data_IF_822033942618
#
_entry.id   IF_822033942618
#
_cell.length_a   1.000
_cell.length_b   1.000
_cell.length_c   1.000
_cell.angle_alpha   90.00
_cell.angle_beta   90.00
_cell.angle_gamma   90.00
#
_symmetry.space_group_name_H-M   'P 1'
#
loop_
_entity.id
_entity.type
_entity.pdbx_description
1 polymer ?
#
# COMPACT_ATOMS: atom_id res chain seq x y z
N UNK A 1 -27.17 -1.24 29.55
CA UNK A 1 -26.72 -1.18 27.80
C UNK A 1 -27.00 -0.85 26.99
N UNK A 2 -26.65 0.25 26.32
CA UNK A 2 -26.62 0.72 24.98
C UNK A 2 -26.25 0.15 24.15
N UNK A 3 -27.09 -0.72 23.02
CA UNK A 3 -26.94 -1.60 22.03
C UNK A 3 -26.67 -0.33 20.98
N UNK A 4 -25.48 0.42 20.58
CA UNK A 4 -25.44 0.83 19.63
C UNK A 4 -25.29 -0.19 18.14
N UNK A 5 -26.52 0.25 17.11
CA UNK A 5 -26.15 -0.46 15.41
C UNK A 5 -24.67 -0.35 15.08
N UNK A 6 -24.59 -1.02 14.60
CA UNK A 6 -22.58 -1.02 14.26
C UNK A 6 -23.49 0.01 12.77
N UNK A 7 -23.07 0.86 12.35
CA UNK A 7 -22.78 1.63 11.20
C UNK A 7 -22.90 0.53 10.04
N UNK A 8 -23.67 0.85 8.69
CA UNK A 8 -23.33 0.04 7.43
C UNK A 8 -22.05 0.81 7.18
N UNK A 9 -21.34 -0.40 6.29
CA UNK A 9 -20.33 0.16 5.86
C UNK A 9 -20.48 1.64 4.57
N UNK A 10 -19.96 2.57 4.60
CA UNK A 10 -19.86 3.85 3.76
C UNK A 10 -18.46 4.42 4.01
N UNK A 11 -18.61 5.24 2.72
CA UNK A 11 -17.09 6.20 2.32
C UNK A 11 -16.42 6.50 3.76
N UNK A 12 -17.17 7.07 4.78
CA UNK A 12 -17.14 7.34 6.12
C UNK A 12 -15.94 6.55 7.04
N UNK A 13 -16.64 5.37 6.89
CA UNK A 13 -16.21 3.74 7.79
C UNK A 13 -14.58 3.80 7.11
N UNK A 14 -15.08 3.41 5.75
CA UNK A 14 -13.54 3.12 5.00
C UNK A 14 -12.84 3.90 4.93
N UNK A 15 -13.00 5.38 5.29
CA UNK A 15 -12.16 6.17 4.83
C UNK A 15 -11.43 6.11 6.91
N UNK A 16 -11.85 6.52 7.70
CA UNK A 16 -11.45 6.13 9.35
C UNK A 16 -10.64 5.12 9.27
N UNK A 17 -11.17 3.85 9.04
CA UNK A 17 -10.75 2.68 9.06
C UNK A 17 -9.04 2.82 8.59
N UNK A 18 -8.83 3.57 7.67
CA UNK A 18 -7.85 3.80 6.44
C UNK A 18 -6.94 4.97 6.84
N UNK A 19 -7.62 5.72 7.41
CA UNK A 19 -6.79 6.76 8.38
C UNK A 19 -6.14 6.16 9.91
N UNK A 20 -6.69 5.77 10.39
CA UNK A 20 -6.00 4.67 11.51
C UNK A 20 -4.66 3.80 11.16
N UNK A 21 -5.22 3.35 10.24
CA UNK A 21 -4.20 1.99 10.18
C UNK A 21 -3.12 2.47 9.24
N UNK A 22 -3.66 3.61 8.48
CA UNK A 22 -2.37 4.24 7.73
C UNK A 22 -1.27 5.00 9.29
N UNK A 23 -1.96 5.80 9.86
CA UNK A 23 -1.72 6.21 10.86
C UNK A 23 -0.10 5.45 11.82
N UNK A 24 -1.07 4.26 12.10
CA UNK A 24 -0.47 3.02 12.76
C UNK A 24 0.85 2.89 11.93
N UNK A 25 1.08 2.65 10.86
CA UNK A 25 1.82 2.14 9.76
C UNK A 25 3.21 3.84 9.60
N UNK A 26 2.79 4.52 9.50
CA UNK A 26 3.41 5.63 9.64
C UNK A 26 4.18 6.20 10.62
N UNK A 27 4.33 5.16 11.89
CA UNK A 27 4.72 5.57 13.43
C UNK A 27 6.05 4.20 12.89
N UNK A 28 5.53 3.04 12.56
CA UNK A 28 6.42 2.12 12.27
C UNK A 28 7.32 2.76 11.05
N UNK A 29 6.83 3.48 9.79
CA UNK A 29 8.04 3.62 9.46
C UNK A 29 8.90 4.80 9.43
N UNK A 30 8.40 5.56 10.23
CA UNK A 30 9.40 6.85 10.53
C UNK A 30 10.54 6.60 11.16
N UNK A 31 10.19 5.40 12.00
CA UNK A 31 11.84 4.60 12.91
C UNK A 31 12.78 4.35 11.40
N UNK A 32 12.17 4.08 10.35
CA UNK A 32 13.27 3.51 9.11
C UNK A 32 13.57 4.99 8.50
N UNK A 33 13.06 6.18 8.63
CA UNK A 33 13.16 7.47 7.79
C UNK A 33 12.45 7.39 6.32
N UNK A 34 11.21 5.74 6.37
CA UNK A 34 10.00 5.86 5.02
C UNK A 34 9.08 6.73 5.05
N UNK A 35 8.90 6.85 4.17
CA UNK A 35 7.52 7.68 4.32
C UNK A 35 6.37 6.40 3.17
N UNK A 36 5.08 6.71 3.73
CA UNK A 36 3.98 5.66 3.15
C UNK A 36 3.96 5.92 1.58
N UNK A 37 4.17 6.51 0.97
CA UNK A 37 4.29 6.30 -0.48
C UNK A 37 5.60 5.52 -0.85
N UNK A 38 6.81 5.51 0.18
CA UNK A 38 8.09 5.27 -0.35
C UNK A 38 7.80 3.62 -0.01
N UNK A 39 6.81 3.07 0.99
CA UNK A 39 6.32 1.89 1.80
C UNK A 39 5.64 0.77 0.15
N UNK A 40 4.69 1.91 -0.17
CA UNK A 40 3.78 1.42 -1.24
C UNK A 40 4.64 0.51 -2.40
N UNK A 41 5.41 2.05 -2.68
CA UNK A 41 6.31 1.34 -4.05
C UNK A 41 7.62 0.45 -4.37
N UNK A 42 7.95 0.67 -2.45
CA UNK A 42 8.94 -0.79 -2.16
C UNK A 42 8.90 -1.97 -2.30
N UNK A 43 7.10 -1.89 -1.74
CA UNK A 43 6.60 -3.31 -1.69
C UNK A 43 6.26 -4.02 -3.19
N UNK A 44 5.78 -2.58 -3.91
CA UNK A 44 5.29 -3.44 -5.37
C UNK A 44 7.27 -3.86 -6.01
N UNK A 45 8.03 -2.90 -5.74
CA UNK A 45 9.12 -4.05 -6.45
C UNK A 45 9.24 -5.33 -5.38
N UNK A 46 9.32 -5.07 -4.20
CA UNK A 46 9.97 -6.98 -3.83
C UNK A 46 8.76 -7.93 -3.61
N UNK A 47 7.31 -7.55 -4.32
CA UNK A 47 6.75 -8.57 -4.72
C UNK A 47 7.01 -8.85 -6.01
N UNK A 48 8.02 -8.05 -6.88
CA UNK A 48 8.24 -8.54 -8.01
C UNK A 48 9.15 -9.86 -8.29
N UNK A 49 8.90 -10.08 -9.16
CA UNK A 49 10.19 -11.77 -9.43
C UNK A 49 11.22 -11.48 -10.03
N UNK A 50 11.75 -10.37 -9.41
CA UNK A 50 13.30 -9.53 -10.09
C UNK A 50 13.48 -8.11 -10.70
N UNK A 51 14.59 -8.08 -11.51
CA UNK A 51 14.02 -6.74 -12.19
C UNK A 51 12.64 -6.46 -12.80
N UNK A 52 11.82 -5.17 -12.93
CA UNK A 52 10.91 -4.94 -13.46
C UNK A 52 10.90 -3.61 -14.37
N UNK A 53 10.19 -3.72 -15.53
CA UNK A 53 10.42 -2.41 -16.12
C UNK A 53 10.06 -1.29 -15.04
N UNK A 54 10.81 -0.11 -15.35
CA UNK A 54 10.58 0.90 -14.33
C UNK A 54 8.98 1.86 -14.61
N UNK A 55 8.98 1.55 -15.92
CA UNK A 55 7.49 2.46 -16.15
C UNK A 55 6.11 1.23 -15.52
N UNK A 56 6.12 0.10 -15.33
CA UNK A 56 5.29 -0.83 -14.65
C UNK A 56 5.14 -0.45 -13.34
N UNK A 57 6.53 0.07 -12.52
CA UNK A 57 6.47 0.17 -11.45
C UNK A 57 5.67 1.69 -10.81
N UNK A 58 6.36 2.38 -11.49
CA UNK A 58 5.60 3.81 -11.90
C UNK A 58 3.97 3.78 -11.91
N UNK A 59 3.37 2.55 -12.65
CA UNK A 59 2.06 2.50 -13.38
C UNK A 59 1.22 1.79 -12.54
N UNK A 60 2.05 0.94 -11.23
CA UNK A 60 1.50 0.28 -10.31
C UNK A 60 0.90 1.08 -8.78
N UNK A 61 2.04 2.16 -8.70
CA UNK A 61 2.00 3.14 -7.58
C UNK A 61 0.78 4.28 -7.88
N UNK A 62 0.84 4.53 -9.39
CA UNK A 62 -0.17 5.10 -9.69
C UNK A 62 -1.66 5.00 -9.80
N UNK A 63 -1.65 3.70 -9.91
CA UNK A 63 -3.04 2.49 -9.59
C UNK A 63 -3.11 2.27 -8.45
N UNK A 64 -2.27 2.50 -7.34
CA UNK A 64 -2.49 1.49 -5.98
C UNK A 64 -3.26 3.16 -5.47
N UNK A 65 -2.33 4.07 -5.75
CA UNK A 65 -2.34 5.08 -4.53
C UNK A 65 -2.94 6.73 -5.19
N UNK A 66 -3.88 6.17 -6.82
CA UNK A 66 -4.34 7.04 -7.29
C UNK A 66 -3.56 8.81 -7.58
N UNK A 67 -2.49 8.74 -7.23
CA UNK A 67 -1.47 9.70 -7.67
C UNK A 67 -1.11 9.56 -9.04
N UNK A 68 -0.46 10.92 -9.64
CA UNK A 68 -0.06 11.58 -10.95
C UNK A 68 1.20 10.89 -10.92
N UNK A 69 1.53 10.21 -12.68
CA UNK A 69 2.68 9.60 -13.05
C UNK A 69 4.32 10.65 -12.25
N UNK A 70 3.77 11.77 -12.09
CA UNK A 70 5.09 12.96 -11.93
C UNK A 70 5.61 12.45 -10.64
N UNK A 71 4.42 12.40 -9.81
CA UNK A 71 5.15 11.79 -8.05
C UNK A 71 4.82 10.88 -8.26
N UNK A 72 4.36 9.43 -8.89
CA UNK A 72 4.87 8.37 -8.58
C UNK A 72 6.43 8.25 -8.97
N UNK A 73 6.81 8.88 -10.20
CA UNK A 73 7.75 8.59 -10.63
C UNK A 73 9.01 9.26 -9.60
N UNK A 74 8.72 10.64 -9.06
CA UNK A 74 9.49 10.88 -7.87
C UNK A 74 10.07 10.10 -6.54
N UNK A 75 9.05 9.39 -6.48
CA UNK A 75 9.50 8.74 -5.16
C UNK A 75 9.81 7.33 -5.38
N UNK A 76 10.02 6.98 -6.57
CA UNK A 76 10.72 6.07 -7.42
C UNK A 76 12.51 6.54 -7.53
N UNK A 77 12.69 7.63 -8.06
CA UNK A 77 13.91 8.25 -7.69
C UNK A 77 14.15 8.77 -6.28
N UNK A 78 13.49 9.10 -5.09
CA UNK A 78 13.93 9.01 -3.83
C UNK A 78 14.07 7.50 -3.32
N UNK A 79 13.60 6.32 -3.77
CA UNK A 79 14.12 5.00 -3.75
C UNK A 79 15.23 4.80 -4.32
N UNK A 80 15.89 5.32 -5.23
CA UNK A 80 17.17 4.99 -5.90
C UNK A 80 18.20 5.46 -5.17
N UNK A 81 17.94 7.14 -4.87
CA UNK A 81 18.73 7.80 -4.07
C UNK A 81 19.01 7.49 -2.74
N UNK A 82 18.23 6.93 -2.45
CA UNK A 82 18.52 6.27 -0.66
C UNK A 82 18.82 4.71 -0.90
N UNK A 83 19.29 4.37 -2.58
CA UNK A 83 20.16 2.76 -2.09
C UNK A 83 19.02 1.75 -2.08
N UNK A 84 17.61 1.75 -2.18
CA UNK A 84 16.51 0.46 -1.62
C UNK A 84 16.31 0.04 -3.32
N UNK A 85 16.35 1.08 -4.19
CA UNK A 85 16.30 0.60 -5.68
C UNK A 85 17.32 0.97 -6.35
N UNK A 86 17.65 0.05 -7.42
CA UNK A 86 18.90 0.58 -8.45
C UNK A 86 18.53 0.20 -9.64
N UNK A 87 19.13 1.04 -10.56
CA UNK A 87 18.49 0.70 -11.60
C UNK A 87 19.20 -0.19 -12.35
N UNK A 88 17.98 -0.78 -13.35
CA UNK A 88 19.23 -1.96 -14.52
C UNK A 88 19.01 -1.43 -15.83
N UNK A 89 20.12 -1.90 -16.68
CA UNK A 89 20.03 -0.99 -17.89
C UNK A 89 19.14 -2.41 -19.11
N UNK A 90 18.20 -1.66 -19.87
CA UNK A 90 18.07 -0.51 -20.27
C UNK A 90 17.14 0.05 -19.39
N UNK A 91 15.67 -0.68 -18.77
CA UNK A 91 14.97 0.37 -18.88
C UNK A 91 14.41 -0.06 -17.42
N UNK A 92 14.88 -0.96 -16.45
CA UNK A 92 14.33 -1.71 -15.65
C UNK A 92 14.99 -1.19 -14.13
N UNK A 93 14.32 -1.68 -12.73
CA UNK A 93 14.89 -1.40 -11.40
C UNK A 93 14.78 -2.18 -10.80
N UNK A 94 15.62 -2.75 -9.79
CA UNK A 94 15.80 -3.68 -9.04
C UNK A 94 15.81 -3.32 -7.73
N UNK A 95 14.88 -4.02 -6.27
CA UNK A 95 15.02 -4.01 -4.89
C UNK A 95 16.78 -4.62 -5.21
N UNK A 96 17.46 -3.51 -3.94
CA UNK A 96 18.73 -3.66 -3.67
C UNK A 96 18.64 -4.53 -2.51
N UNK A 97 19.53 -5.05 -1.68
CA UNK A 97 19.78 -5.91 -0.11
C UNK A 97 18.89 -5.51 0.78
N UNK A 98 19.16 -3.92 0.70
CA UNK A 98 19.08 -3.10 1.47
C UNK A 98 17.54 -2.74 1.40
N UNK A 99 16.78 -2.81 0.61
CA UNK A 99 15.64 -2.54 0.20
C UNK A 99 15.14 -3.75 0.53
N UNK A 100 15.16 -4.88 0.41
CA UNK A 100 14.66 -6.05 0.99
C UNK A 100 14.81 -6.21 2.11
N UNK A 101 15.75 -6.10 2.82
CA UNK A 101 16.38 -5.80 4.38
C UNK A 101 14.95 -5.15 4.94
N UNK A 102 14.73 -4.11 4.56
CA UNK A 102 13.88 -2.88 4.70
C UNK A 102 12.27 -3.12 5.09
N UNK A 103 12.06 -3.71 3.91
CA UNK A 103 11.07 -4.10 3.81
C UNK A 103 10.38 -5.32 4.84
N UNK A 104 11.56 -5.92 4.64
CA UNK A 104 11.33 -7.57 5.91
C UNK A 104 11.30 -7.05 6.88
N UNK A 105 12.06 -5.84 7.26
CA UNK A 105 11.89 -5.79 8.86
C UNK A 105 11.00 -4.58 9.20
N UNK A 106 10.51 -3.82 8.16
CA UNK A 106 9.21 -3.22 8.71
C UNK A 106 7.97 -4.09 8.86
N UNK A 107 7.88 -4.87 7.62
CA UNK A 107 6.93 -6.00 7.64
C UNK A 107 6.91 -6.98 8.73
N UNK A 108 7.90 -7.34 9.48
CA UNK A 108 8.22 -8.18 10.85
C UNK A 108 7.58 -7.09 11.70
N UNK A 109 7.77 -6.24 11.66
CA UNK A 109 7.66 -5.25 13.04
C UNK A 109 5.69 -4.85 12.67
N UNK A 110 5.34 -4.76 11.61
CA UNK A 110 3.95 -4.22 11.25
C UNK A 110 2.67 -5.32 11.45
N UNK A 111 3.68 -6.84 11.46
CA UNK A 111 3.14 -7.99 11.55
C UNK A 111 2.15 -8.12 13.16
N UNK A 112 2.87 -8.07 14.05
CA UNK A 112 2.20 -8.17 15.08
C UNK A 112 1.48 -7.07 15.34
N UNK A 113 1.03 -6.20 15.01
CA UNK A 113 -0.06 -5.13 15.64
C UNK A 113 -0.70 -5.72 14.16
N UNK A 114 -0.88 -5.77 13.14
CA UNK A 114 -2.12 -5.91 12.43
C UNK A 114 -2.59 -7.25 13.18
N UNK A 115 -2.42 -8.27 13.69
CA UNK A 115 -2.54 -9.57 13.93
C UNK A 115 -3.51 -8.58 15.55
N UNK A 116 -3.11 -7.84 15.92
CA UNK A 116 -3.85 -7.21 17.05
C UNK A 116 -4.94 -6.89 16.62
N UNK A 117 -4.73 -6.00 15.78
CA UNK A 117 -5.97 -4.93 15.15
C UNK A 117 -6.86 -5.85 14.71
N UNK A 118 -6.83 -7.28 13.93
CA UNK A 118 -7.76 -7.97 13.71
C UNK A 118 -8.19 -9.20 14.40
N UNK A 119 -7.78 -9.24 15.36
CA UNK A 119 -7.76 -10.45 16.66
C UNK A 119 -9.60 -10.13 17.27
N UNK A 120 -9.70 -11.55 16.99
CA UNK A 120 -11.18 -11.95 17.45
C UNK A 120 -11.97 -11.17 16.87
N UNK A 121 -12.03 -10.84 15.47
CA UNK A 121 -12.89 -10.42 14.65
C UNK A 121 -13.25 -12.16 13.28
N UNK A 122 -14.47 -12.28 13.78
CA UNK A 122 -14.41 -13.34 12.51
C UNK A 122 -14.28 -13.85 11.69
N UNK A 123 -13.61 -14.79 10.74
CA UNK A 123 -12.62 -15.27 9.73
C UNK A 123 -14.14 -15.08 8.77
N UNK A 124 -15.60 -15.46 8.97
CA UNK A 124 -16.25 -14.99 8.22
C UNK A 124 -16.81 -13.63 7.96
N UNK A 125 -16.58 -12.75 8.77
CA UNK A 125 -16.81 -11.11 8.62
C UNK A 125 -15.84 -10.74 7.80
N UNK A 126 -14.46 -11.31 8.29
CA UNK A 126 -13.42 -10.59 7.16
C UNK A 126 -13.47 -11.26 5.95
N UNK A 127 -14.12 -12.08 5.72
CA UNK A 127 -14.27 -12.25 4.12
C UNK A 127 -15.41 -11.79 3.65
N UNK A 128 -16.32 -11.61 3.95
CA UNK A 128 -17.43 -10.84 3.31
C UNK A 128 -17.01 -9.57 3.42
N UNK A 129 -16.19 -8.71 4.37
CA UNK A 129 -15.59 -7.22 4.44
C UNK A 129 -14.69 -7.26 3.37
N UNK A 130 -13.92 -8.53 2.85
CA UNK A 130 -12.82 -8.60 1.94
C UNK A 130 -13.57 -8.25 0.69
N UNK A 131 -14.85 -9.28 0.44
CA UNK A 131 -15.34 -9.13 -0.86
C UNK A 131 -16.21 -8.08 -1.22
N UNK A 132 -17.21 -7.39 -0.15
CA UNK A 132 -17.93 -5.97 -0.56
C UNK A 132 -16.37 -4.79 -0.84
N UNK A 133 -15.03 -4.61 -0.25
CA UNK A 133 -14.51 -3.80 -0.25
C UNK A 133 -13.53 -3.71 -1.54
N UNK A 134 -13.62 -5.17 -2.38
CA UNK A 134 -13.18 -5.34 -3.23
C UNK A 134 -13.84 -5.05 -4.79
N UNK A 135 -15.31 -5.15 -4.49
CA UNK A 135 -16.18 -4.78 -5.22
C UNK A 135 -16.06 -3.34 -5.42
N UNK A 136 -16.31 -2.40 -4.07
CA UNK A 136 -16.24 -1.56 -4.17
C UNK A 136 -15.09 -0.35 -4.29
N UNK A 137 -13.67 -1.13 -4.76
CA UNK A 137 -12.67 -1.07 -5.00
C UNK A 137 -12.80 -1.03 -6.64
N UNK A 138 -13.43 -2.03 -7.51
CA UNK A 138 -13.69 -2.34 -8.25
C UNK A 138 -14.40 -1.33 -9.33
N UNK A 139 -16.01 -1.11 -8.37
CA UNK A 139 -16.79 0.18 -8.98
C UNK A 139 -16.52 1.39 -9.10
N UNK A 140 -15.64 1.40 -8.00
CA UNK A 140 -14.74 3.06 -8.00
C UNK A 140 -13.69 3.06 -8.98
N UNK A 141 -13.07 2.32 -9.39
CA UNK A 141 -12.14 2.29 -10.40
C UNK A 141 -13.16 2.86 -11.91
N UNK A 142 -14.10 1.58 -12.05
CA UNK A 142 -15.01 1.95 -13.00
C UNK A 142 -15.18 3.34 -13.62
N UNK A 143 -16.15 3.91 -12.08
CA UNK A 143 -16.21 5.30 -11.97
C UNK A 143 -15.02 6.28 -12.47
N UNK A 144 -14.61 6.46 -12.31
CA UNK A 144 -13.01 7.37 -11.76
C UNK A 144 -12.17 7.33 -13.70
N UNK A 145 -12.38 5.55 -14.72
CA UNK A 145 -12.47 5.54 -16.21
C UNK A 145 -13.37 6.42 -16.27
N UNK A 146 -14.76 6.41 -16.49
CA UNK A 146 -15.53 6.90 -17.02
C UNK A 146 -15.50 8.55 -17.12
N UNK A 147 -15.00 9.23 -15.45
CA UNK A 147 -14.64 10.66 -15.53
C UNK A 147 -13.62 11.40 -16.43
N UNK A 148 -12.83 10.03 -16.51
CA UNK A 148 -11.21 10.94 -16.87
C UNK A 148 -11.14 10.79 -18.34
N UNK A 149 -12.48 9.90 -18.98
CA UNK A 149 -12.41 9.53 -20.46
C UNK A 149 -13.34 10.60 -21.50
#
# INVERSE_FOLDING_TARGET
MTTTTPPLLNPRVIALAHYAARAVLEQVLARHDVTFQQSVSLRLAALADGPMEREHLVDGVVGSLKIDAAEASAVVDELIAAQLLAPQEPSRVRITDAGRELYDTTSAETAPISARVYADIPVEDLAVAGRVLTLITERANTELATLNG
#
